data_IF_027987750104
#
_entry.id   IF_027987750104
#
_cell.length_a   1.000
_cell.length_b   1.000
_cell.length_c   1.000
_cell.angle_alpha   90.00
_cell.angle_beta   90.00
_cell.angle_gamma   90.00
#
_symmetry.space_group_name_H-M   'P 1'
#
loop_
_entity.id
_entity.type
_entity.pdbx_description
1 polymer ?
#
# COMPACT_ATOMS: atom_id res chain seq x y z
N UNK A 1 11.69 28.43 10.43
CA UNK A 1 12.57 27.50 11.05
C UNK A 1 11.79 26.43 9.86
N UNK A 2 12.78 25.87 9.52
CA UNK A 2 13.42 24.38 9.22
C UNK A 2 12.51 22.92 9.89
N UNK A 3 11.36 22.79 9.63
CA UNK A 3 11.06 21.29 10.88
C UNK A 3 11.17 19.99 9.82
N UNK A 4 12.11 19.92 8.51
CA UNK A 4 12.08 18.76 7.84
C UNK A 4 13.71 18.55 8.00
N UNK A 5 14.37 19.38 7.45
CA UNK A 5 16.08 18.95 6.94
C UNK A 5 16.57 18.03 7.72
N UNK A 6 17.03 18.09 9.03
CA UNK A 6 17.43 17.54 10.30
C UNK A 6 17.01 15.55 10.13
N UNK A 7 15.50 15.86 9.81
CA UNK A 7 15.16 14.97 9.47
C UNK A 7 15.06 13.50 8.25
N UNK A 8 15.99 14.07 7.32
CA UNK A 8 16.46 13.50 6.17
C UNK A 8 17.55 12.44 6.25
N UNK A 9 17.16 11.40 5.79
CA UNK A 9 17.66 9.87 6.04
C UNK A 9 17.40 9.16 7.26
N UNK A 10 16.81 9.92 8.21
CA UNK A 10 16.19 9.33 9.41
C UNK A 10 14.75 8.22 9.37
N UNK A 11 14.09 9.14 8.33
CA UNK A 11 12.96 8.82 7.85
C UNK A 11 12.74 8.27 6.69
N UNK A 12 11.90 6.92 6.53
CA UNK A 12 11.59 7.00 4.49
C UNK A 12 11.10 7.90 4.23
N UNK A 13 11.44 8.63 2.94
CA UNK A 13 10.84 9.92 1.97
C UNK A 13 9.44 9.60 1.96
N UNK A 14 8.58 8.65 2.15
CA UNK A 14 6.87 8.55 2.06
C UNK A 14 6.68 9.18 3.72
N UNK A 15 7.22 9.01 4.38
CA UNK A 15 6.89 9.32 5.99
C UNK A 15 6.94 10.81 5.74
N UNK A 16 8.72 11.69 5.25
CA UNK A 16 8.41 13.12 5.58
C UNK A 16 7.57 13.88 4.62
N UNK A 17 7.28 12.83 3.46
CA UNK A 17 6.41 13.41 2.07
C UNK A 17 5.17 13.81 3.12
N UNK A 18 4.48 12.67 4.31
CA UNK A 18 3.06 12.50 4.64
C UNK A 18 3.39 13.69 5.67
N UNK A 19 4.31 14.05 6.44
CA UNK A 19 4.18 14.77 7.61
C UNK A 19 4.24 15.97 7.00
N UNK A 20 4.91 16.51 5.64
CA UNK A 20 5.19 18.10 5.07
C UNK A 20 3.11 18.14 4.71
N UNK A 21 2.85 17.28 3.56
CA UNK A 21 1.67 18.03 3.44
C UNK A 21 0.58 17.39 4.91
N UNK A 22 0.21 17.01 5.42
CA UNK A 22 -0.40 16.77 7.15
C UNK A 22 0.00 18.48 7.77
N UNK A 23 1.37 18.32 7.95
CA UNK A 23 2.02 19.90 8.85
C UNK A 23 1.15 21.19 7.70
N UNK A 24 0.93 21.37 6.64
CA UNK A 24 0.86 21.96 5.27
C UNK A 24 -0.57 22.57 5.41
N UNK A 25 -1.42 21.14 5.78
CA UNK A 25 -2.68 21.64 5.84
C UNK A 25 -3.54 22.09 6.89
N UNK A 26 -2.72 21.51 8.31
CA UNK A 26 -2.46 22.08 9.81
C UNK A 26 -2.24 23.41 9.65
N UNK A 27 -1.00 24.29 9.03
CA UNK A 27 -0.85 25.77 9.00
C UNK A 27 -1.84 26.30 8.35
N UNK A 28 -2.16 25.49 6.92
CA UNK A 28 -3.74 26.55 6.93
C UNK A 28 -4.46 26.77 7.37
N UNK A 29 -5.08 25.69 8.07
CA UNK A 29 -6.30 26.38 8.98
C UNK A 29 -5.94 27.21 9.81
N UNK A 30 -4.40 27.09 10.84
CA UNK A 30 -4.19 28.08 11.21
C UNK A 30 -3.77 29.21 11.57
N UNK A 31 -3.01 29.71 9.76
CA UNK A 31 -3.18 31.09 9.13
C UNK A 31 -4.94 31.12 9.42
N UNK A 32 -5.60 30.71 8.83
CA UNK A 32 -7.26 31.68 8.60
C UNK A 32 -7.78 31.33 9.48
N UNK A 33 -7.43 31.04 10.97
CA UNK A 33 -8.07 31.32 12.15
C UNK A 33 -7.16 31.95 13.21
N UNK A 34 -6.20 32.50 12.45
CA UNK A 34 -4.72 33.07 13.72
C UNK A 34 -4.72 32.99 14.55
N UNK A 35 -4.15 31.13 14.22
CA UNK A 35 -3.60 30.76 15.66
C UNK A 35 -1.88 30.61 14.99
N UNK A 36 -0.83 30.19 16.12
CA UNK A 36 0.38 29.82 15.50
C UNK A 36 0.70 28.45 15.46
N UNK A 37 1.11 27.81 14.48
CA UNK A 37 0.79 26.49 14.23
C UNK A 37 2.00 26.05 14.89
N UNK A 38 2.90 26.74 15.67
CA UNK A 38 3.86 25.84 16.35
C UNK A 38 3.68 26.41 17.81
N UNK A 39 2.70 27.15 18.14
CA UNK A 39 2.05 27.18 19.55
C UNK A 39 0.54 27.10 19.78
N UNK A 40 0.52 26.50 19.34
CA UNK A 40 -1.31 25.84 19.26
C UNK A 40 -1.59 25.24 20.45
N UNK A 41 -2.82 25.59 21.39
CA UNK A 41 -3.34 25.52 22.65
C UNK A 41 -4.01 24.39 22.20
N UNK A 42 -4.69 23.45 23.09
CA UNK A 42 -5.34 22.26 22.82
C UNK A 42 -6.62 22.42 22.60
N UNK A 43 -6.76 23.83 22.93
CA UNK A 43 -8.48 23.74 22.60
C UNK A 43 -8.46 24.34 21.28
N UNK A 44 -7.15 24.74 20.40
CA UNK A 44 -7.35 24.80 19.14
C UNK A 44 -6.87 23.79 18.72
N UNK A 45 -5.84 23.04 18.73
CA UNK A 45 -5.63 21.56 17.93
C UNK A 45 -6.87 20.50 18.01
N UNK A 46 -7.97 20.85 19.30
CA UNK A 46 -9.58 20.15 19.18
C UNK A 46 -10.58 20.57 18.41
N UNK A 47 -10.08 22.22 17.81
CA UNK A 47 -11.52 22.85 17.16
C UNK A 47 -10.79 22.31 15.53
N UNK A 48 -9.47 22.15 15.13
CA UNK A 48 -8.57 21.79 14.39
C UNK A 48 -9.29 20.32 13.40
N UNK A 49 -9.03 19.32 15.09
CA UNK A 49 -9.83 17.85 14.32
C UNK A 49 -11.62 18.43 14.40
N UNK A 50 -12.36 18.51 15.28
CA UNK A 50 -13.54 19.00 14.33
C UNK A 50 -13.76 20.04 12.83
N UNK A 51 -13.19 20.77 13.19
CA UNK A 51 -12.99 20.88 11.35
C UNK A 51 -12.40 20.34 10.17
N UNK A 52 -11.67 19.34 10.54
CA UNK A 52 -11.52 17.89 9.58
C UNK A 52 -12.39 16.99 9.67
N UNK A 53 -13.04 16.90 10.73
CA UNK A 53 -14.11 15.89 10.35
C UNK A 53 -15.34 16.26 10.09
N UNK A 54 -15.57 17.52 9.62
CA UNK A 54 -16.55 17.61 8.23
C UNK A 54 -16.22 17.31 6.91
N UNK A 55 -15.01 16.60 6.86
CA UNK A 55 -15.00 16.42 5.09
C UNK A 55 -13.64 15.22 5.17
N UNK A 56 -12.86 14.47 6.35
CA UNK A 56 -12.55 14.06 6.36
C UNK A 56 -12.65 12.68 7.49
N UNK A 57 -12.03 11.34 6.30
CA UNK A 57 -12.16 10.22 7.74
C UNK A 57 -11.63 10.29 8.71
N UNK A 58 -12.15 9.29 9.77
CA UNK A 58 -11.70 9.00 11.31
C UNK A 58 -10.17 8.88 10.94
N UNK A 59 -9.47 7.86 10.32
CA UNK A 59 -8.22 7.60 9.81
C UNK A 59 -7.66 8.68 9.38
N UNK A 60 -7.82 9.83 8.54
CA UNK A 60 -7.16 10.70 8.35
C UNK A 60 -6.88 11.35 9.28
N UNK A 61 -7.97 11.89 9.91
CA UNK A 61 -7.70 12.80 10.89
C UNK A 61 -6.79 11.80 12.38
N UNK A 62 -6.64 10.85 12.65
CA UNK A 62 -5.83 10.00 13.34
C UNK A 62 -4.50 10.62 12.89
N UNK A 63 -4.28 9.72 11.37
CA UNK A 63 -3.04 10.02 11.01
C UNK A 63 -2.17 11.70 10.94
N UNK A 64 -3.25 12.54 10.39
CA UNK A 64 -2.78 13.84 10.30
C UNK A 64 -2.40 13.99 12.05
N UNK A 65 -2.94 14.38 12.89
CA UNK A 65 -2.33 14.29 14.99
C UNK A 65 -1.24 13.43 14.88
N UNK A 66 -1.62 11.87 14.66
CA UNK A 66 -0.12 11.29 14.81
C UNK A 66 1.35 12.37 13.99
N UNK A 67 0.89 12.22 12.86
CA UNK A 67 2.04 13.40 12.01
C UNK A 67 2.75 14.31 12.54
N UNK A 68 1.65 15.07 13.22
CA UNK A 68 1.53 16.48 14.11
C UNK A 68 2.46 16.10 15.38
N UNK A 69 2.06 15.19 16.32
CA UNK A 69 2.48 14.71 17.29
C UNK A 69 3.92 14.42 17.24
N UNK A 70 4.24 13.80 16.09
CA UNK A 70 5.68 13.24 15.60
C UNK A 70 6.65 14.47 15.09
N UNK A 71 6.12 15.47 14.58
CA UNK A 71 7.13 16.51 14.16
C UNK A 71 7.21 17.77 15.33
N UNK A 72 6.20 17.87 16.03
CA UNK A 72 6.26 18.39 17.00
C UNK A 72 7.75 17.81 18.33
N UNK A 73 7.36 16.66 18.74
CA UNK A 73 8.64 15.46 19.38
C UNK A 73 9.69 16.07 18.77
N UNK A 74 9.67 15.26 17.72
CA UNK A 74 11.21 15.65 16.83
C UNK A 74 11.57 16.97 16.57
N UNK A 75 11.42 18.11 16.72
CA UNK A 75 11.30 19.68 17.13
C UNK A 75 11.73 19.66 18.26
N UNK A 76 11.32 19.04 19.01
CA UNK A 76 11.34 20.29 20.35
C UNK A 76 10.40 20.70 20.99
N UNK A 77 9.05 20.89 19.93
CA UNK A 77 8.20 21.87 20.32
C UNK A 77 7.16 21.48 21.45
N UNK A 78 6.40 22.15 21.95
CA UNK A 78 5.06 21.41 23.02
C UNK A 78 4.47 20.81 22.25
N UNK A 79 3.68 19.47 22.44
CA UNK A 79 2.98 18.33 21.70
C UNK A 79 1.82 18.78 22.32
N UNK A 80 0.93 19.17 22.03
CA UNK A 80 -0.57 19.29 22.86
C UNK A 80 -1.38 18.62 21.92
N UNK A 81 -1.21 17.68 21.02
CA UNK A 81 -1.62 16.91 20.47
C UNK A 81 -2.25 16.08 21.14
N UNK A 82 -1.71 15.64 22.44
CA UNK A 82 -1.80 14.56 23.47
C UNK A 82 -2.96 14.97 24.34
N UNK A 83 -3.09 15.97 24.52
CA UNK A 83 -4.19 16.73 25.65
C UNK A 83 -5.46 16.16 25.86
N UNK A 84 -6.07 16.16 26.79
CA UNK A 84 -7.11 15.33 26.93
C UNK A 84 -8.23 16.26 26.02
N UNK A 85 -8.37 17.17 26.02
CA UNK A 85 -9.07 17.91 24.99
C UNK A 85 -8.84 17.69 23.41
N UNK A 86 -8.18 17.29 23.14
CA UNK A 86 -7.82 16.43 21.55
C UNK A 86 -8.30 15.15 21.76
N UNK A 87 -8.09 14.92 22.63
CA UNK A 87 -7.99 13.08 22.48
C UNK A 87 -9.50 13.03 23.11
N UNK A 88 -10.52 13.61 23.58
CA UNK A 88 -11.96 13.68 24.00
C UNK A 88 -12.34 13.88 22.17
N UNK A 89 -12.10 14.91 21.98
CA UNK A 89 -12.47 15.70 20.11
C UNK A 89 -12.47 14.16 19.25
N UNK A 90 -10.85 13.20 19.11
CA UNK A 90 -10.92 12.28 18.64
C UNK A 90 -11.74 11.04 18.87
N UNK A 91 -12.03 10.99 20.38
CA UNK A 91 -13.13 9.57 20.83
C UNK A 91 -14.44 10.37 20.43
N UNK A 92 -15.14 11.38 20.32
CA UNK A 92 -16.37 11.81 19.79
C UNK A 92 -16.62 11.57 18.25
N UNK A 93 -15.32 11.97 17.73
CA UNK A 93 -15.40 11.85 16.22
C UNK A 93 -15.89 10.32 15.89
N UNK A 94 -14.67 9.41 16.57
CA UNK A 94 -14.99 7.92 16.51
C UNK A 94 -16.40 7.60 16.65
N UNK A 95 -17.13 7.65 17.58
CA UNK A 95 -18.23 7.42 18.12
C UNK A 95 -19.32 7.69 17.16
N UNK A 96 -19.40 8.92 16.31
CA UNK A 96 -19.86 9.27 15.37
C UNK A 96 -19.87 8.67 14.16
N UNK A 97 -18.58 8.96 13.87
CA UNK A 97 -18.53 8.43 12.02
C UNK A 97 -18.12 7.30 12.18
N UNK A 98 -17.70 6.25 13.62
CA UNK A 98 -17.59 4.59 13.04
C UNK A 98 -15.97 5.00 13.12
N UNK A 99 -15.41 3.58 13.30
CA UNK A 99 -13.84 3.29 12.97
C UNK A 99 -13.83 2.70 11.48
N UNK A 100 -14.58 1.64 10.99
CA UNK A 100 -14.83 1.27 9.73
C UNK A 100 -13.81 2.01 8.51
N UNK A 101 -13.00 1.16 7.89
CA UNK A 101 -12.25 1.87 6.93
C UNK A 101 -13.08 0.70 5.72
N UNK A 102 -13.27 0.98 4.25
CA UNK A 102 -13.71 0.44 3.30
C UNK A 102 -12.57 -0.07 3.12
N UNK A 103 -12.31 -1.72 3.13
CA UNK A 103 -12.04 -2.84 2.86
C UNK A 103 -11.32 -2.45 1.15
N UNK A 104 -10.14 -3.29 0.80
CA UNK A 104 -9.78 -3.24 -1.08
C UNK A 104 -10.97 -4.20 -1.56
N UNK A 105 -11.34 -4.09 -2.46
CA UNK A 105 -12.22 -5.28 -3.18
C UNK A 105 -11.57 -6.80 -3.34
N UNK A 106 -11.46 -7.76 -2.83
CA UNK A 106 -11.01 -9.03 -3.36
C UNK A 106 -10.39 -9.39 -4.73
N UNK A 107 -9.14 -9.38 -5.05
CA UNK A 107 -9.28 -10.34 -6.08
C UNK A 107 -8.68 -11.54 -6.10
N UNK A 108 -9.60 -12.11 -6.07
CA UNK A 108 -9.48 -13.62 -5.69
C UNK A 108 -8.80 -14.04 -7.33
N UNK A 109 -8.92 -15.43 -7.03
CA UNK A 109 -8.49 -16.48 -8.42
C UNK A 109 -9.11 -16.24 -9.68
N UNK A 110 -10.37 -16.54 -9.36
CA UNK A 110 -11.19 -16.27 -10.25
C UNK A 110 -11.26 -14.95 -11.16
N UNK A 111 -11.29 -13.68 -10.34
CA UNK A 111 -11.02 -12.56 -11.01
C UNK A 111 -9.55 -12.29 -11.42
N UNK A 112 -8.43 -12.96 -10.73
CA UNK A 112 -7.18 -12.60 -11.25
C UNK A 112 -7.31 -13.55 -13.02
N UNK A 113 -7.99 -14.35 -12.75
CA UNK A 113 -7.82 -15.23 -14.38
C UNK A 113 -8.93 -14.36 -15.65
N UNK A 114 -10.17 -13.69 -14.70
CA UNK A 114 -10.40 -12.71 -15.91
C UNK A 114 -9.88 -11.70 -16.69
N UNK A 115 -9.27 -11.16 -15.39
CA UNK A 115 -8.29 -9.94 -15.32
C UNK A 115 -6.81 -9.90 -16.36
N UNK A 116 -6.35 -11.46 -16.38
CA UNK A 116 -5.36 -12.49 -17.27
C UNK A 116 -5.70 -11.84 -18.70
N UNK A 117 -6.85 -12.98 -18.93
CA UNK A 117 -7.23 -13.09 -20.50
C UNK A 117 -8.33 -11.82 -21.11
N UNK A 118 -7.79 -10.34 -20.25
CA UNK A 118 -8.43 -9.43 -20.83
C UNK A 118 -6.38 -8.38 -21.36
N UNK A 119 -5.79 -9.09 -20.69
CA UNK A 119 -4.35 -8.79 -21.51
C UNK A 119 -4.05 -9.05 -22.58
N UNK A 120 -3.89 -8.25 -23.86
CA UNK A 120 -3.16 -8.25 -24.27
C UNK A 120 -1.95 -8.66 -24.58
N UNK A 121 -1.29 -9.03 -26.10
CA UNK A 121 0.27 -9.91 -26.62
C UNK A 121 0.81 -8.54 -26.45
N UNK A 122 0.85 -7.34 -26.79
CA UNK A 122 1.84 -6.60 -26.47
C UNK A 122 2.27 -5.88 -25.27
N UNK A 123 3.42 -4.81 -26.14
CA UNK A 123 4.07 -4.82 -24.53
C UNK A 123 3.53 -4.58 -23.02
N UNK A 124 2.30 -3.95 -23.14
CA UNK A 124 1.59 -3.24 -22.08
C UNK A 124 1.07 -4.85 -21.74
N UNK A 125 0.05 -5.83 -21.89
CA UNK A 125 -0.38 -6.52 -21.47
C UNK A 125 0.57 -7.44 -21.15
N UNK A 126 1.65 -7.60 -21.63
CA UNK A 126 2.73 -8.34 -21.42
C UNK A 126 2.78 -8.64 -19.50
N UNK A 127 3.64 -6.68 -19.85
CA UNK A 127 3.89 -6.12 -18.48
C UNK A 127 2.70 -6.56 -17.28
N UNK A 128 1.52 -6.22 -17.82
CA UNK A 128 0.29 -6.14 -17.10
C UNK A 128 0.07 -7.74 -16.30
N UNK A 129 -0.04 -8.76 -17.39
CA UNK A 129 0.32 -10.63 -16.88
C UNK A 129 1.23 -10.53 -15.77
N UNK A 130 2.34 -9.96 -15.92
CA UNK A 130 3.27 -10.15 -14.94
C UNK A 130 2.86 -9.11 -14.04
N UNK A 131 2.63 -8.21 -13.62
CA UNK A 131 1.77 -7.55 -12.68
C UNK A 131 1.21 -7.84 -11.61
N UNK A 132 -0.13 -8.60 -12.36
CA UNK A 132 -1.09 -9.26 -11.93
C UNK A 132 -1.11 -10.71 -11.14
N UNK A 133 0.52 -11.88 -11.53
CA UNK A 133 0.59 -13.14 -11.46
C UNK A 133 1.85 -12.70 -9.98
N UNK A 134 2.40 -11.64 -10.22
CA UNK A 134 3.43 -11.38 -9.12
C UNK A 134 2.75 -10.87 -8.07
N UNK A 135 1.45 -9.40 -8.31
CA UNK A 135 0.89 -9.17 -7.32
C UNK A 135 -0.07 -9.87 -6.42
N UNK A 136 -0.66 -11.30 -6.73
CA UNK A 136 -1.17 -12.49 -6.36
C UNK A 136 -0.65 -13.54 -5.75
N UNK A 137 0.48 -13.84 -6.20
CA UNK A 137 1.24 -14.96 -5.07
C UNK A 137 2.51 -14.33 -4.59
N UNK A 138 2.76 -13.16 -4.64
CA UNK A 138 3.58 -12.49 -3.47
C UNK A 138 3.41 -11.88 -2.51
N UNK A 139 1.49 -11.49 -2.48
CA UNK A 139 0.99 -10.83 -1.86
C UNK A 139 1.69 -9.76 -1.35
N UNK A 140 2.53 -8.63 -1.94
CA UNK A 140 3.54 -7.62 -1.35
C UNK A 140 2.54 -6.26 -1.31
N UNK A 141 3.10 -5.57 -1.24
CA UNK A 141 2.95 -4.22 -1.10
C UNK A 141 2.96 -3.46 -2.60
N UNK A 142 2.52 -2.28 -2.93
CA UNK A 142 2.63 -1.87 -4.69
C UNK A 142 3.76 -1.47 -4.58
N UNK A 143 4.83 -0.79 -3.16
CA UNK A 143 5.98 -0.36 -3.40
C UNK A 143 7.09 -1.65 -3.26
N UNK A 144 6.79 -2.83 -2.91
CA UNK A 144 7.32 -3.99 -2.68
C UNK A 144 7.44 -4.88 -4.09
N UNK A 145 5.98 -4.61 -4.81
CA UNK A 145 5.94 -4.91 -6.08
C UNK A 145 7.08 -4.61 -6.74
N UNK A 146 6.62 -3.22 -6.97
CA UNK A 146 7.84 -2.35 -7.70
C UNK A 146 9.66 -2.77 -7.52
N UNK A 147 9.47 -3.42 -6.32
CA UNK A 147 11.04 -3.70 -6.09
C UNK A 147 11.61 -4.39 -6.77
N UNK A 148 10.95 -5.55 -7.00
CA UNK A 148 11.72 -6.74 -7.13
C UNK A 148 12.50 -6.82 -8.70
N UNK A 149 13.31 -7.21 -8.56
CA UNK A 149 14.16 -7.28 -9.68
C UNK A 149 14.82 -8.58 -10.68
N UNK A 150 14.64 -8.63 -11.67
CA UNK A 150 15.62 -10.10 -12.59
C UNK A 150 16.48 -10.97 -11.64
N UNK A 151 17.41 -10.25 -11.13
CA UNK A 151 18.46 -10.87 -10.10
C UNK A 151 17.97 -11.37 -8.90
N UNK A 152 16.54 -10.98 -8.16
CA UNK A 152 15.90 -11.43 -7.05
C UNK A 152 14.87 -13.15 -7.63
N UNK A 153 15.12 -13.60 -8.55
CA UNK A 153 14.80 -14.58 -9.04
C UNK A 153 15.57 -16.16 -8.95
N UNK A 154 15.36 -16.84 -7.80
CA UNK A 154 16.44 -17.93 -7.14
C UNK A 154 15.72 -19.23 -7.53
N UNK A 155 16.31 -20.33 -8.28
CA UNK A 155 15.84 -21.88 -8.01
C UNK A 155 16.60 -22.61 -6.62
N UNK A 156 15.75 -22.84 -5.90
CA UNK A 156 15.72 -23.27 -5.21
C UNK A 156 15.52 -25.25 -5.06
N UNK A 157 15.82 -25.86 -4.29
CA UNK A 157 16.27 -27.26 -4.17
C UNK A 157 14.96 -27.48 -4.75
N UNK A 158 15.04 -29.04 -5.46
CA UNK A 158 13.96 -29.27 -6.32
C UNK A 158 13.34 -29.46 -7.02
N UNK A 159 14.30 -27.78 -7.43
CA UNK A 159 13.48 -27.11 -8.97
C UNK A 159 11.93 -25.98 -8.72
N UNK A 160 12.06 -25.96 -7.28
CA UNK A 160 11.09 -24.89 -7.11
C UNK A 160 11.47 -23.28 -7.25
N UNK A 161 10.95 -22.74 -8.03
CA UNK A 161 10.92 -21.03 -7.72
C UNK A 161 11.10 -20.79 -6.81
N UNK A 162 11.18 -19.63 -6.44
CA UNK A 162 11.17 -17.99 -5.75
C UNK A 162 11.89 -16.82 -5.97
N UNK A 163 11.08 -15.76 -5.54
CA UNK A 163 11.82 -14.08 -5.62
C UNK A 163 11.78 -14.07 -3.97
N UNK A 164 13.23 -13.24 -4.18
CA UNK A 164 13.33 -12.32 -3.20
C UNK A 164 12.79 -11.09 -2.50
N UNK A 165 12.19 -10.57 -1.90
CA UNK A 165 11.92 -9.07 -1.71
C UNK A 165 13.23 -9.13 -0.20
N UNK A 166 13.99 -8.19 -0.85
CA UNK A 166 15.33 -7.62 -0.17
C UNK A 166 14.95 -6.46 0.83
N UNK A 167 13.94 -5.81 0.65
CA UNK A 167 13.54 -4.67 1.74
C UNK A 167 12.01 -5.02 1.94
N UNK A 168 11.41 -4.74 3.10
CA UNK A 168 10.11 -4.48 3.78
C UNK A 168 9.74 -3.53 4.32
N UNK A 169 8.30 -3.03 4.58
CA UNK A 169 8.25 -2.22 6.01
C UNK A 169 8.31 -2.38 7.20
N UNK A 170 8.37 -3.86 7.50
CA UNK A 170 8.70 -4.61 8.39
C UNK A 170 10.19 -5.15 8.49
N UNK A 171 10.80 -5.27 7.82
CA UNK A 171 12.05 -5.78 7.53
C UNK A 171 13.08 -4.18 6.81
N UNK A 172 13.52 -3.51 7.45
CA UNK A 172 14.39 -2.25 6.74
C UNK A 172 15.41 -2.53 7.26
N UNK A 173 16.47 -3.48 7.46
CA UNK A 173 17.55 -4.00 7.66
C UNK A 173 17.84 -4.75 6.75
N UNK A 174 17.00 -5.39 6.20
CA UNK A 174 17.26 -5.85 4.75
C UNK A 174 17.74 -7.58 5.04
N UNK A 175 17.55 -8.27 5.95
CA UNK A 175 17.45 -9.85 5.99
C UNK A 175 16.94 -10.02 5.27
N UNK A 176 15.50 -10.11 3.99
CA UNK A 176 15.27 -10.57 3.29
C UNK A 176 14.51 -11.52 3.42
N UNK A 177 13.53 -11.56 2.77
CA UNK A 177 12.77 -12.57 2.27
C UNK A 177 12.35 -13.66 1.36
N UNK A 178 12.64 -15.26 0.70
CA UNK A 178 12.56 -15.65 0.20
C UNK A 178 10.39 -16.15 -0.05
N UNK A 179 9.86 -15.91 -1.37
CA UNK A 179 9.14 -15.99 -1.67
C UNK A 179 8.65 -17.26 -2.72
N UNK A 180 7.75 -17.84 -2.82
CA UNK A 180 7.64 -18.93 -3.52
C UNK A 180 6.71 -18.57 -4.42
N UNK A 181 7.02 -18.80 -6.17
CA UNK A 181 6.50 -18.36 -7.32
C UNK A 181 6.46 -19.39 -8.37
N UNK A 182 5.55 -19.42 -9.01
CA UNK A 182 4.99 -20.70 -9.84
C UNK A 182 5.68 -20.35 -11.34
N UNK A 183 5.73 -21.38 -11.84
CA UNK A 183 6.38 -21.65 -13.30
C UNK A 183 5.99 -20.88 -13.80
N UNK A 184 4.67 -20.45 -13.66
CA UNK A 184 4.08 -19.45 -14.82
C UNK A 184 4.20 -18.30 -14.84
N UNK A 185 4.47 -17.51 -13.78
CA UNK A 185 5.06 -16.26 -13.10
C UNK A 185 6.46 -16.19 -14.25
N UNK A 186 7.38 -17.30 -13.50
CA UNK A 186 8.37 -17.01 -13.70
C UNK A 186 8.55 -16.99 -15.75
N UNK A 187 7.34 -18.14 -16.22
CA UNK A 187 7.41 -17.55 -17.80
C UNK A 187 7.59 -16.60 -18.28
N UNK A 188 6.07 -16.14 -17.43
CA UNK A 188 5.34 -14.63 -18.40
C UNK A 188 6.39 -13.50 -17.88
N UNK A 189 7.32 -13.67 -16.59
CA UNK A 189 8.96 -12.72 -16.46
C UNK A 189 9.47 -12.68 -17.60
N UNK A 190 10.06 -14.24 -18.44
CA UNK A 190 10.64 -14.47 -19.18
C UNK A 190 10.41 -13.63 -20.44
N UNK A 191 8.73 -14.02 -20.92
CA UNK A 191 8.51 -13.18 -21.83
C UNK A 191 8.30 -11.64 -22.34
N UNK A 192 8.17 -11.14 -20.95
CA UNK A 192 8.13 -9.91 -20.93
C UNK A 192 9.48 -9.08 -21.17
N UNK A 193 10.61 -9.99 -20.23
CA UNK A 193 11.80 -9.34 -20.75
C UNK A 193 12.47 -9.78 -21.76
N UNK A 194 11.95 -10.35 -22.41
CA UNK A 194 12.40 -10.75 -24.00
C UNK A 194 11.73 -9.65 -25.02
N UNK A 195 10.48 -9.67 -24.61
CA UNK A 195 9.64 -8.99 -25.69
C UNK A 195 10.04 -7.31 -25.38
N UNK A 196 11.15 -6.72 -24.07
CA UNK A 196 10.91 -5.64 -23.50
C UNK A 196 12.46 -5.18 -24.22
N UNK A 197 13.24 -6.12 -24.43
CA UNK A 197 14.39 -5.92 -24.85
C UNK A 197 15.85 -5.88 -23.22
N UNK A 198 15.01 -6.61 -21.97
CA UNK A 198 15.64 -6.31 -20.71
C UNK A 198 16.48 -7.11 -20.65
N UNK A 199 17.82 -7.05 -20.29
CA UNK A 199 18.60 -7.70 -19.46
C UNK A 199 18.43 -7.75 -17.83
N UNK A 200 18.23 -6.91 -17.46
CA UNK A 200 18.68 -6.76 -15.58
C UNK A 200 18.11 -5.57 -15.12
N UNK A 201 17.77 -5.65 -13.83
CA UNK A 201 17.07 -4.29 -12.99
C UNK A 201 15.63 -5.00 -13.21
N UNK A 202 14.90 -3.92 -12.64
CA UNK A 202 13.68 -4.07 -12.37
C UNK A 202 12.31 -4.88 -13.25
N UNK A 203 11.91 -5.59 -12.52
CA UNK A 203 11.23 -6.44 -13.28
C UNK A 203 9.76 -5.40 -13.90
N UNK A 204 9.09 -5.16 -13.07
CA UNK A 204 7.85 -4.10 -13.36
C UNK A 204 8.30 -2.45 -13.69
N UNK A 205 8.02 -2.16 -14.70
CA UNK A 205 8.37 -1.17 -15.71
C UNK A 205 7.14 -0.06 -16.35
N UNK A 206 7.29 1.00 -16.23
CA UNK A 206 6.01 1.82 -16.87
C UNK A 206 6.46 2.03 -18.27
N UNK A 207 5.66 1.86 -19.02
CA UNK A 207 5.98 2.32 -20.94
C UNK A 207 5.66 3.72 -21.05
N UNK A 208 5.94 4.32 -21.48
CA UNK A 208 5.51 6.10 -22.62
C UNK A 208 4.23 5.65 -23.62
N UNK A 209 4.12 6.87 -23.81
CA UNK A 209 2.76 6.94 -24.88
C UNK A 209 3.56 6.37 -26.19
N UNK A 210 4.69 6.82 -26.61
CA UNK A 210 5.37 6.04 -27.64
C UNK A 210 5.97 4.64 -27.63
N UNK A 211 5.38 3.72 -26.28
CA UNK A 211 5.80 2.45 -26.38
C UNK A 211 6.73 2.07 -25.73
N UNK A 212 7.63 3.09 -25.53
CA UNK A 212 9.30 3.01 -24.78
C UNK A 212 9.28 2.32 -23.38
N UNK A 213 10.30 1.74 -22.87
CA UNK A 213 10.07 0.88 -21.41
C UNK A 213 10.99 2.07 -20.74
N UNK A 214 10.32 2.06 -19.52
CA UNK A 214 11.41 3.05 -18.62
C UNK A 214 12.32 2.13 -17.49
N UNK A 215 12.77 2.78 -16.88
CA UNK A 215 13.69 2.16 -15.86
C UNK A 215 13.05 1.50 -14.80
N UNK A 216 12.06 2.35 -14.40
CA UNK A 216 11.03 1.56 -13.30
C UNK A 216 9.15 2.21 -13.26
N UNK A 217 8.13 1.23 -12.48
CA UNK A 217 7.58 1.74 -12.58
C UNK A 217 6.81 2.59 -11.00
N UNK A 218 6.17 3.17 -11.19
CA UNK A 218 5.75 3.86 -10.32
C UNK A 218 4.81 2.71 -9.16
N UNK A 219 4.81 2.92 -7.95
CA UNK A 219 3.57 1.86 -7.68
C UNK A 219 2.25 2.51 -7.30
N UNK A 220 2.10 4.32 -7.53
CA UNK A 220 0.50 4.24 -7.84
C UNK A 220 0.29 3.70 -9.56
N UNK A 221 0.99 3.57 -10.09
CA UNK A 221 0.76 3.26 -11.55
C UNK A 221 -0.06 1.73 -11.46
N UNK A 222 -0.10 0.89 -10.45
CA UNK A 222 -0.34 -0.64 -10.55
C UNK A 222 -2.18 0.07 -10.33
N UNK A 223 -2.57 0.62 -9.67
CA UNK A 223 -3.48 0.94 -8.89
C UNK A 223 -4.48 1.92 -10.20
N UNK A 224 -4.04 2.41 -10.82
CA UNK A 224 -4.45 2.97 -12.47
C UNK A 224 -4.64 1.47 -13.05
N UNK A 225 -3.70 0.93 -13.50
CA UNK A 225 -3.87 -0.33 -14.36
C UNK A 225 -4.82 -1.18 -14.06
N UNK A 226 -4.91 -1.38 -12.38
CA UNK A 226 -6.17 -2.78 -11.93
C UNK A 226 -7.45 -2.18 -12.31
N UNK A 227 -7.73 -0.51 -12.04
CA UNK A 227 -8.56 0.00 -12.63
C UNK A 227 -9.65 -0.06 -14.10
N UNK A 228 -7.83 -0.02 -14.94
CA UNK A 228 -8.22 0.11 -16.34
C UNK A 228 -8.47 -1.32 -16.96
N UNK A 229 -7.95 -2.47 -15.82
CA UNK A 229 -8.12 -3.55 -16.44
C UNK A 229 -9.62 -4.33 -15.87
N UNK A 230 -9.89 -3.28 -14.93
CA UNK A 230 -11.58 -3.73 -14.26
C UNK A 230 -12.63 -3.27 -15.35
N UNK A 231 -12.08 -2.22 -16.02
CA UNK A 231 -13.23 -1.50 -16.74
C UNK A 231 -13.20 -2.42 -18.36
N UNK A 232 -12.49 -3.30 -18.41
CA UNK A 232 -12.33 -4.31 -19.85
C UNK A 232 -13.28 -4.98 -19.55
N UNK A 233 -12.70 -5.50 -17.94
CA UNK A 233 -14.22 -6.90 -17.81
C UNK A 233 -15.51 -6.16 -17.65
N UNK A 234 -15.96 -5.29 -17.45
CA UNK A 234 -17.38 -4.70 -16.96
C UNK A 234 -17.36 -5.00 -15.64
N UNK A 235 -16.55 -4.59 -14.65
CA UNK A 235 -16.52 -4.39 -13.26
C UNK A 235 -17.04 -3.98 -12.58
N UNK A 236 -18.08 -3.64 -11.50
CA UNK A 236 -18.92 -3.00 -10.84
C UNK A 236 -18.22 -2.04 -10.34
N UNK A 237 -18.92 -0.34 -10.87
CA UNK A 237 -17.33 0.14 -9.70
C UNK A 237 -17.51 0.79 -8.33
N UNK A 238 -18.36 -0.15 -7.81
CA UNK A 238 -18.40 -0.02 -6.53
C UNK A 238 -17.35 -1.15 -5.77
N UNK A 239 -16.62 -1.68 -7.04
CA UNK A 239 -15.85 -2.70 -6.73
C UNK A 239 -14.31 -2.41 -6.75
N UNK A 240 -13.92 -1.42 -6.35
CA UNK A 240 -12.52 -0.72 -6.68
C UNK A 240 -10.94 -1.61 -6.52
N UNK A 241 -10.65 -1.88 -7.33
CA UNK A 241 -9.47 -2.70 -6.94
C UNK A 241 -7.91 -1.96 -6.72
N UNK A 242 -7.37 -2.31 -5.99
CA UNK A 242 -5.90 -1.26 -6.00
C UNK A 242 -5.19 -2.26 -5.36
N UNK A 243 -3.60 -1.92 -5.17
CA UNK A 243 -2.58 -3.13 -4.51
C UNK A 243 -2.50 -3.68 -3.06
N UNK A 244 -3.67 -3.57 -2.85
CA UNK A 244 -4.19 -4.22 -1.52
C UNK A 244 -5.29 -5.40 -1.89
N UNK A 245 -5.96 -5.85 -2.72
CA UNK A 245 -6.61 -5.79 -3.46
C UNK A 245 -6.05 -7.54 -3.91
N UNK A 246 -5.02 -8.12 -4.19
CA UNK A 246 -4.06 -8.75 -4.23
C UNK A 246 -3.98 -9.77 -3.25
N UNK A 247 -3.67 -8.95 -1.84
CA UNK A 247 -3.46 -9.47 -0.77
C UNK A 247 -4.52 -9.86 0.47
N UNK A 248 -5.95 -9.30 -0.20
CA UNK A 248 -7.52 -9.88 0.29
C UNK A 248 -7.85 -10.84 -0.15
N UNK A 249 -7.85 -10.86 -1.68
CA UNK A 249 -7.82 -12.00 -2.45
C UNK A 249 -7.23 -13.48 -2.46
N UNK A 250 -6.06 -13.19 -2.43
CA UNK A 250 -5.17 -14.33 -2.17
C UNK A 250 -5.16 -14.64 -1.00
N UNK A 251 -5.28 -14.03 -0.14
CA UNK A 251 -5.36 -14.67 1.60
C UNK A 251 -7.10 -15.37 1.71
N UNK A 252 -8.01 -14.86 0.95
CA UNK A 252 -9.42 -15.47 0.90
C UNK A 252 -9.35 -16.86 0.20
N UNK A 253 -8.39 -16.61 -0.70
CA UNK A 253 -8.56 -18.22 -1.60
C UNK A 253 -7.60 -19.18 -0.67
N UNK A 254 -6.55 -18.90 -0.20
CA UNK A 254 -5.40 -19.75 0.74
C UNK A 254 -6.53 -20.36 1.85
N UNK A 255 -7.11 -18.98 2.56
CA UNK A 255 -8.56 -19.95 3.58
C UNK A 255 -9.53 -20.78 3.28
N UNK A 256 -9.66 -20.63 1.83
CA UNK A 256 -10.77 -21.53 1.00
C UNK A 256 -9.89 -22.75 1.14
N UNK A 257 -8.59 -22.78 0.22
CA UNK A 257 -8.20 -23.89 0.34
C UNK A 257 -7.92 -24.81 1.64
N UNK A 258 -7.88 -24.20 2.76
CA UNK A 258 -7.97 -25.10 4.20
C UNK A 258 -6.58 -24.29 4.58
N UNK A 259 -5.65 -24.06 4.13
CA UNK A 259 -5.05 -23.40 4.41
C UNK A 259 -4.42 -22.44 6.12
N UNK A 260 -3.19 -23.04 6.90
CA UNK A 260 -3.72 -22.16 8.32
C UNK A 260 -3.63 -21.51 8.45
N UNK A 261 -3.63 -20.24 9.60
CA UNK A 261 -3.99 -18.71 9.72
C UNK A 261 -2.04 -18.87 9.35
N UNK A 262 -1.36 -19.52 10.49
CA UNK A 262 0.25 -19.07 10.06
C UNK A 262 0.85 -18.93 8.82
N UNK A 263 0.20 -19.93 8.01
CA UNK A 263 0.74 -20.06 6.83
C UNK A 263 0.37 -18.47 5.76
N UNK A 264 -1.07 -18.19 6.22
CA UNK A 264 -1.56 -17.03 5.19
C UNK A 264 -0.55 -15.81 5.62
N UNK A 265 -0.26 -15.60 7.20
CA UNK A 265 0.83 -15.00 8.03
C UNK A 265 1.97 -14.80 7.18
N UNK A 266 2.48 -16.04 7.20
CA UNK A 266 4.06 -15.99 6.86
C UNK A 266 4.18 -15.87 4.80
N UNK A 267 2.81 -16.36 4.17
CA UNK A 267 2.75 -16.05 2.68
C UNK A 267 2.31 -14.28 2.80
N UNK A 268 1.68 -13.77 3.77
CA UNK A 268 1.30 -11.97 3.44
C UNK A 268 2.10 -12.07 4.24
N UNK A 269 3.40 -12.14 4.89
CA UNK A 269 4.11 -11.06 6.03
C UNK A 269 3.17 -10.05 7.09
N UNK A 270 2.08 -10.89 7.78
CA UNK A 270 1.88 -10.31 8.24
C UNK A 270 2.26 -10.67 9.64
N UNK A 271 2.39 -10.15 10.76
CA UNK A 271 3.60 -10.05 11.76
C UNK A 271 2.12 -10.52 13.35
N UNK A 272 1.40 -10.34 13.20
CA UNK A 272 -0.28 -10.68 13.87
C UNK A 272 -0.67 -10.80 13.21
N UNK A 273 -1.73 -11.70 14.13
CA UNK A 273 -2.97 -12.60 13.57
C UNK A 273 -4.25 -11.56 13.52
N UNK A 274 -4.50 -10.70 14.59
CA UNK A 274 -5.18 -9.30 14.31
C UNK A 274 -5.13 -8.26 13.11
N UNK A 275 -3.83 -9.00 12.76
CA UNK A 275 -3.62 -7.62 11.08
C UNK A 275 -4.14 -8.70 10.08
N UNK A 276 -3.89 -10.26 10.07
CA UNK A 276 -4.39 -11.40 9.18
C UNK A 276 -5.99 -11.02 9.00
N UNK A 277 -5.96 -11.52 10.02
CA UNK A 277 -7.97 -11.61 10.24
C UNK A 277 -8.30 -10.39 9.66
N UNK A 278 -7.93 -8.93 9.50
CA UNK A 278 -8.42 -8.15 9.36
C UNK A 278 -9.06 -7.78 7.52
N UNK A 279 -7.92 -8.33 7.12
CA UNK A 279 -8.10 -8.85 5.59
C UNK A 279 -9.11 -9.59 5.38
N UNK A 280 -9.28 -11.21 6.62
CA UNK A 280 -10.08 -11.46 5.86
C UNK A 280 -11.41 -11.46 6.32
N UNK A 281 -11.52 -10.64 7.29
CA UNK A 281 -12.73 -10.20 7.76
C UNK A 281 -14.11 -9.58 6.69
N UNK A 282 -13.80 -9.31 5.75
CA UNK A 282 -14.40 -8.82 3.95
C UNK A 282 -15.09 -10.01 3.88
N UNK A 283 -15.05 -11.13 4.15
CA UNK A 283 -15.12 -12.80 3.50
C UNK A 283 -16.84 -12.82 4.00
N UNK A 284 -17.80 -12.81 3.75
CA UNK A 284 -18.72 -12.89 4.58
C UNK A 284 -19.51 -13.94 3.45
N UNK A 285 -18.80 -15.30 3.15
CA UNK A 285 -19.19 -15.94 1.76
C UNK A 285 -19.78 -17.60 2.94
N UNK A 286 -19.22 -17.64 4.23
CA UNK A 286 -19.11 -18.92 4.78
C UNK A 286 -19.56 -19.33 6.38
N UNK A 287 -20.39 -18.03 6.77
CA UNK A 287 -21.35 -18.11 7.74
C UNK A 287 -23.08 -17.96 7.68
#
# INVERSE_FOLDING_TARGET
MDLFSHLAGAYADNTLRAYRADFKVFKQWCDANQVDPLNSSPERVAEYVHYEAKAKSTATIRRRIASLSSLFKLNKLDDTTGSPEVVLALKRIHRQKGRAQKQAYPLTRDLLDQLLDVCGDDLKGQRDRVMLLLGYETMRRRSELCSFRFEDIEVLPRGRNAIRLRFSKTDQYGEGKLLPISNDLVQAIQDWKAMAGLKSGFILRGLTKSGSVRASLSPSHINLRLKELAEQINMQPSAELSGHSFRVGAAIDLLEAGESLEKIMLRGGWQSEATAIRYLRGWRGFW
#
